data_IF_399587125917
#
_entry.id   IF_399587125917
#
_cell.length_a   1.000
_cell.length_b   1.000
_cell.length_c   1.000
_cell.angle_alpha   90.00
_cell.angle_beta   90.00
_cell.angle_gamma   90.00
#
_symmetry.space_group_name_H-M   'P 1'
#
loop_
_entity.id
_entity.type
_entity.pdbx_description
1 polymer ?
#
# COMPACT_ATOMS: atom_id res chain seq x y z
N UNK A 1 -4.63 -6.68 0.25
CA UNK A 1 -4.65 -6.55 -1.14
C UNK A 1 -3.35 -7.51 -1.98
N UNK A 2 -3.36 -8.09 -2.95
CA UNK A 2 -2.24 -8.58 -3.28
C UNK A 2 -1.39 -7.94 -4.65
N UNK A 3 -0.27 -8.01 -5.16
CA UNK A 3 -0.09 -7.48 -6.48
C UNK A 3 -0.13 -8.16 -7.48
N UNK A 4 -0.40 -7.37 -8.85
CA UNK A 4 -1.14 -7.88 -9.82
C UNK A 4 -0.72 -7.08 -10.96
N UNK A 5 0.61 -7.50 -11.22
CA UNK A 5 1.11 -6.35 -12.47
C UNK A 5 1.36 -5.02 -11.86
N UNK A 6 1.29 -3.86 -12.57
CA UNK A 6 1.30 -2.31 -12.04
C UNK A 6 0.03 -2.01 -10.99
N UNK A 7 -1.26 -3.11 -11.02
CA UNK A 7 -2.08 -2.75 -9.80
C UNK A 7 -2.23 -3.83 -9.00
N UNK A 8 -2.77 -3.12 -7.68
CA UNK A 8 -3.15 -4.13 -6.41
C UNK A 8 -4.33 -4.64 -6.51
N UNK A 9 -4.69 -5.70 -6.46
CA UNK A 9 -5.95 -6.66 -6.09
C UNK A 9 -6.57 -6.65 -5.33
N UNK A 10 -7.68 -6.09 -4.50
CA UNK A 10 -8.41 -5.66 -3.46
C UNK A 10 -8.98 -7.40 -2.71
N UNK A 11 -8.79 -8.54 -1.86
CA UNK A 11 -9.11 -9.94 -1.99
C UNK A 11 -9.81 -9.74 -0.51
N UNK A 12 -10.17 -8.65 0.36
CA UNK A 12 -10.73 -8.98 1.54
C UNK A 12 -10.84 -7.75 2.02
N UNK A 13 -11.77 -7.30 2.28
CA UNK A 13 -12.21 -6.18 3.11
C UNK A 13 -13.25 -6.08 4.27
N UNK A 14 -12.67 -5.44 5.36
CA UNK A 14 -13.43 -5.26 6.20
C UNK A 14 -14.08 -3.95 6.20
N UNK A 15 -15.37 -3.33 6.73
CA UNK A 15 -15.49 -2.13 7.07
C UNK A 15 -15.98 -1.28 8.51
N UNK A 16 -15.47 -0.59 8.92
CA UNK A 16 -16.57 -0.20 10.29
C UNK A 16 -17.69 -0.08 10.03
N UNK A 17 -18.14 -0.18 10.79
CA UNK A 17 -19.93 0.54 11.19
C UNK A 17 -19.53 2.27 10.92
N UNK A 18 -20.07 2.80 10.36
CA UNK A 18 -20.15 4.41 9.99
C UNK A 18 -18.75 5.06 9.72
N UNK A 19 -18.17 4.11 8.93
CA UNK A 19 -16.54 3.81 8.31
C UNK A 19 -17.39 4.95 6.78
N UNK A 20 -16.22 5.31 6.17
CA UNK A 20 -16.02 5.76 4.89
C UNK A 20 -16.48 5.07 3.87
N UNK A 21 -17.04 5.52 2.72
CA UNK A 21 -17.15 5.34 1.64
C UNK A 21 -16.33 4.61 0.95
N UNK A 22 -15.73 3.79 0.65
CA UNK A 22 -14.17 3.03 0.04
C UNK A 22 -14.91 3.01 -1.27
N UNK A 23 -14.09 3.43 -2.62
CA UNK A 23 -13.62 2.79 -3.79
C UNK A 23 -13.24 1.61 -4.11
N UNK A 24 -12.23 1.53 -3.10
CA UNK A 24 -11.70 -0.56 -2.95
C UNK A 24 -13.03 -1.20 -2.36
N UNK A 25 -13.02 -2.30 -3.16
CA UNK A 25 -13.92 -3.12 -2.98
C UNK A 25 -13.42 -4.75 -3.56
N UNK A 26 -13.89 -5.88 -2.75
CA UNK A 26 -12.91 -7.31 -3.32
C UNK A 26 -13.51 -7.39 -5.01
N UNK A 27 -12.35 -7.97 -5.56
CA UNK A 27 -11.99 -7.88 -6.95
C UNK A 27 -11.98 -6.65 -8.03
N UNK A 28 -11.89 -5.13 -6.54
CA UNK A 28 -11.48 -4.40 -7.28
C UNK A 28 -9.62 -4.12 -7.63
N UNK A 29 -9.45 -3.14 -8.80
CA UNK A 29 -7.79 -2.87 -9.00
C UNK A 29 -7.86 -1.93 -8.85
N UNK A 30 -6.92 -1.41 -8.69
CA UNK A 30 -5.99 0.31 -7.94
C UNK A 30 -4.72 0.34 -8.90
N UNK A 31 -4.20 1.27 -9.37
CA UNK A 31 -2.73 1.66 -9.79
C UNK A 31 -2.18 1.17 -8.33
N UNK A 32 -0.89 0.67 -8.40
CA UNK A 32 -0.16 0.41 -7.21
C UNK A 32 0.74 1.39 -6.54
N UNK A 33 1.37 2.24 -7.58
CA UNK A 33 1.69 3.45 -7.14
C UNK A 33 0.63 4.85 -6.98
N UNK A 34 -0.34 4.40 -6.80
CA UNK A 34 -1.45 5.50 -5.94
C UNK A 34 -1.99 4.63 -4.81
N UNK A 35 -1.89 3.97 -4.04
CA UNK A 35 -2.16 3.32 -3.16
C UNK A 35 -0.72 2.74 -2.16
N UNK A 36 -1.57 2.58 -0.97
CA UNK A 36 -0.43 2.42 0.24
C UNK A 36 -0.54 0.76 0.04
N UNK A 37 -1.24 -0.04 -0.37
CA UNK A 37 -1.01 -1.33 -0.46
C UNK A 37 -0.16 -1.34 -1.44
N UNK A 38 -0.10 -0.81 -2.94
CA UNK A 38 0.64 -1.05 -3.46
C UNK A 38 2.39 -0.54 -3.41
N UNK A 39 2.03 0.43 -2.60
CA UNK A 39 3.47 1.32 -2.21
C UNK A 39 4.52 0.14 -1.17
N UNK A 40 3.11 -0.51 -0.12
CA UNK A 40 3.86 -1.30 0.19
C UNK A 40 4.57 -2.85 0.09
N UNK A 41 3.77 -3.19 -1.03
CA UNK A 41 4.56 -4.12 -1.84
C UNK A 41 5.30 -4.02 -2.38
N UNK A 42 5.32 -2.75 -3.53
CA UNK A 42 6.26 -2.39 -4.35
C UNK A 42 7.72 -1.90 -3.18
N UNK A 43 7.25 -1.57 -2.16
CA UNK A 43 9.16 -1.51 -1.31
C UNK A 43 9.40 -2.61 -0.71
N UNK A 44 8.63 -3.70 -0.58
CA UNK A 44 9.21 -5.28 -0.47
C UNK A 44 9.67 -5.61 -1.44
N UNK A 45 9.27 -5.60 -2.80
CA UNK A 45 10.20 -6.08 -4.23
C UNK A 45 11.45 -5.84 -4.13
N UNK A 46 12.13 -6.67 -5.00
CA UNK A 46 14.06 -6.77 -5.51
C UNK A 46 13.15 -5.46 -6.29
N UNK A 47 14.45 -4.25 -6.01
CA UNK A 47 14.61 -3.10 -6.65
C UNK A 47 14.36 -3.37 -8.56
N UNK A 48 15.06 -4.65 -9.23
CA UNK A 48 15.02 -5.40 -10.43
C UNK A 48 13.58 -5.37 -11.04
N UNK A 49 12.77 -6.00 -10.30
CA UNK A 49 11.11 -6.25 -10.47
C UNK A 49 10.70 -5.19 -10.69
N UNK A 50 10.75 -4.41 -9.39
CA UNK A 50 10.15 -2.63 -9.76
C UNK A 50 10.29 -2.40 -10.52
N UNK A 51 11.79 -2.19 -11.60
CA UNK A 51 12.22 -1.46 -12.95
C UNK A 51 11.35 -2.34 -14.00
N UNK A 52 11.33 -3.47 -13.99
CA UNK A 52 10.84 -4.07 -15.01
C UNK A 52 9.40 -4.02 -15.35
N UNK A 53 8.47 -3.83 -13.75
CA UNK A 53 7.16 -3.39 -13.96
C UNK A 53 6.91 -1.37 -14.38
N UNK A 54 8.07 -1.10 -14.07
CA UNK A 54 7.82 0.07 -14.83
C UNK A 54 9.29 0.63 -15.50
N UNK A 55 9.37 0.35 -16.41
CA UNK A 55 9.94 0.03 -17.77
C UNK A 55 10.14 1.93 -18.09
N UNK A 56 9.40 3.18 -18.04
CA UNK A 56 9.19 3.98 -18.76
C UNK A 56 8.28 4.86 -18.28
N UNK A 57 8.17 6.54 -18.72
CA UNK A 57 7.17 7.17 -18.02
C UNK A 57 5.80 6.47 -18.15
N UNK A 58 5.05 5.97 -19.35
CA UNK A 58 4.15 5.73 -19.81
C UNK A 58 3.50 4.96 -18.60
N UNK A 59 4.46 3.61 -17.65
CA UNK A 59 3.99 3.48 -17.07
C UNK A 59 3.74 3.73 -15.73
N UNK A 60 3.40 5.29 -15.38
CA UNK A 60 2.92 5.63 -14.40
C UNK A 60 1.37 6.28 -14.35
N UNK A 61 0.47 6.00 -14.00
CA UNK A 61 -0.72 6.28 -13.80
C UNK A 61 -0.62 7.72 -12.14
N UNK A 62 -1.18 8.87 -13.01
CA UNK A 62 -1.33 9.74 -11.91
C UNK A 62 -2.75 10.49 -12.12
N UNK A 63 -3.27 11.05 -10.51
CA UNK A 63 -4.46 11.10 -10.60
C UNK A 63 -4.83 12.77 -10.08
N UNK A 64 -5.10 13.53 -11.23
CA UNK A 64 -5.33 15.12 -10.90
C UNK A 64 -3.85 15.77 -10.99
N UNK A 65 -3.01 15.26 -11.60
CA UNK A 65 -1.69 15.71 -11.54
C UNK A 65 -0.51 15.05 -10.28
N UNK A 66 -1.40 14.15 -9.34
CA UNK A 66 -1.04 13.39 -7.95
C UNK A 66 -0.17 11.93 -8.46
N UNK A 67 0.68 11.81 -7.30
CA UNK A 67 1.35 10.28 -7.71
C UNK A 67 2.39 10.47 -8.69
N UNK A 68 3.27 9.22 -8.52
CA UNK A 68 4.88 9.35 -8.82
C UNK A 68 4.87 9.44 -10.44
N UNK A 69 5.45 10.13 -11.16
CA UNK A 69 5.13 10.54 -12.63
C UNK A 69 6.93 9.34 -13.11
N UNK A 70 7.48 9.07 -12.32
CA UNK A 70 8.64 8.66 -12.76
C UNK A 70 9.58 7.46 -12.10
N UNK A 71 10.51 6.78 -12.77
CA UNK A 71 10.76 5.81 -11.74
C UNK A 71 11.85 6.47 -10.72
N UNK A 72 12.33 7.18 -11.21
CA UNK A 72 13.49 8.14 -9.87
C UNK A 72 12.38 8.54 -8.71
N UNK A 73 11.46 9.17 -9.08
CA UNK A 73 10.27 9.54 -8.00
C UNK A 73 9.96 8.06 -7.19
N UNK A 74 9.66 7.45 -7.85
CA UNK A 74 9.36 5.67 -7.36
C UNK A 74 10.05 5.43 -6.08
N UNK A 75 11.65 5.32 -7.08
CA UNK A 75 12.52 4.91 -6.00
C UNK A 75 12.76 5.36 -4.88
N UNK A 76 12.17 7.11 -4.55
CA UNK A 76 13.06 7.69 -3.41
C UNK A 76 11.53 7.59 -2.92
N UNK A 77 10.35 7.57 -3.07
CA UNK A 77 9.12 7.06 -2.05
C UNK A 77 9.53 5.85 -1.81
N UNK A 78 9.76 4.68 -2.36
CA UNK A 78 9.77 2.99 -1.81
C UNK A 78 10.77 3.07 -0.85
N UNK A 79 12.17 3.71 -0.98
CA UNK A 79 12.83 4.37 0.59
C UNK A 79 12.82 4.98 1.36
N UNK A 80 11.65 5.88 1.13
CA UNK A 80 11.17 6.09 2.16
C UNK A 80 10.29 5.10 3.45
N UNK A 81 9.10 4.20 1.97
CA UNK A 81 8.48 2.57 2.56
C UNK A 81 9.25 2.21 3.54
N UNK A 82 10.70 1.74 2.94
CA UNK A 82 11.63 0.96 3.79
C UNK A 82 11.84 1.54 5.08
N UNK A 83 12.51 2.76 4.86
CA UNK A 83 13.08 3.39 6.11
C UNK A 83 12.02 3.45 7.33
N UNK A 84 10.95 4.06 7.20
CA UNK A 84 9.88 3.92 8.12
C UNK A 84 9.04 2.78 8.60
N UNK A 85 9.17 1.76 7.96
CA UNK A 85 8.53 0.47 7.88
C UNK A 85 6.94 0.18 7.15
N UNK A 86 6.59 1.00 6.80
CA UNK A 86 5.13 1.19 6.17
C UNK A 86 4.98 2.29 5.12
N UNK A 87 3.97 2.01 3.99
CA UNK A 87 3.70 3.05 3.32
C UNK A 87 2.45 3.67 3.98
N UNK A 88 2.23 5.09 2.96
CA UNK A 88 1.00 5.78 3.71
C UNK A 88 0.79 6.37 2.26
N UNK A 89 -0.31 6.75 1.98
CA UNK A 89 -0.92 7.99 1.00
C UNK A 89 -2.26 8.15 1.51
N UNK A 90 -2.43 9.65 0.72
CA UNK A 90 -3.00 10.76 1.56
C UNK A 90 -3.97 11.00 0.15
N UNK A 91 -5.67 10.97 -0.06
CA UNK A 91 -5.94 11.69 -0.74
C UNK A 91 -5.52 11.53 -2.60
N UNK A 92 -4.84 10.82 -2.40
CA UNK A 92 -4.21 9.79 -3.71
C UNK A 92 -5.70 9.20 -4.62
N UNK A 93 -6.57 7.71 -3.91
CA UNK A 93 -7.05 7.19 -4.04
C UNK A 93 -8.83 8.11 -4.00
N UNK A 94 -9.24 8.53 -3.24
CA UNK A 94 -9.79 9.50 -2.51
C UNK A 94 -9.91 10.59 -1.66
N UNK A 95 -10.10 11.56 -2.25
CA UNK A 95 -10.35 12.74 -1.45
C UNK A 95 -10.48 12.84 -0.06
N UNK A 96 -9.71 13.41 0.59
CA UNK A 96 -10.22 13.10 2.45
C UNK A 96 -10.09 12.01 3.04
N UNK A 97 -9.58 11.06 2.27
CA UNK A 97 -9.08 9.56 3.31
C UNK A 97 -7.96 9.32 2.68
N UNK A 98 -7.22 8.71 3.97
CA UNK A 98 -5.72 8.37 4.27
C UNK A 98 -5.76 6.89 4.77
N UNK A 99 -4.72 6.07 4.07
CA UNK A 99 -4.13 4.52 4.09
C UNK A 99 -2.96 4.38 5.20
N UNK A 100 -2.81 3.45 5.39
CA UNK A 100 -1.50 3.00 5.89
C UNK A 100 -1.47 1.79 5.27
N UNK A 101 -0.18 0.85 4.60
CA UNK A 101 -0.37 -0.77 4.54
C UNK A 101 1.21 -1.04 4.87
N UNK A 102 1.21 -2.16 4.92
CA UNK A 102 2.79 -3.11 5.96
C UNK A 102 2.44 -4.36 4.52
N UNK A 103 3.47 -4.93 4.75
CA UNK A 103 3.80 -5.95 3.43
C UNK A 103 3.35 -7.42 4.19
N UNK A 104 2.57 -8.38 3.48
CA UNK A 104 2.91 -9.76 4.41
C UNK A 104 3.63 -10.56 3.62
N UNK A 105 4.73 -11.12 4.33
CA UNK A 105 5.76 -11.71 3.68
C UNK A 105 5.91 -13.16 3.89
N UNK A 106 6.27 -14.44 2.85
CA UNK A 106 6.18 -15.70 2.93
C UNK A 106 7.43 -16.16 3.28
N UNK A 107 7.67 -17.61 3.40
CA UNK A 107 9.25 -18.31 3.75
C UNK A 107 10.52 -17.62 3.08
N UNK A 108 9.68 -17.08 2.05
CA UNK A 108 11.18 -16.70 1.61
C UNK A 108 11.51 -15.24 1.10
N UNK A 109 10.74 -14.39 1.81
CA UNK A 109 10.86 -13.13 2.36
C UNK A 109 9.83 -12.17 1.21
N UNK A 110 9.24 -12.98 0.19
CA UNK A 110 8.82 -12.89 -0.77
C UNK A 110 7.31 -11.92 -0.33
N UNK A 111 6.95 -10.53 -0.87
CA UNK A 111 5.47 -9.75 -0.18
C UNK A 111 4.72 -10.77 -1.33
N UNK A 112 4.04 -11.39 -0.51
CA UNK A 112 2.71 -11.91 -0.60
C UNK A 112 1.16 -11.17 -0.45
N UNK A 113 1.20 -10.33 0.05
CA UNK A 113 0.08 -9.44 0.30
C UNK A 113 0.69 -8.07 1.21
N UNK A 114 -0.39 -6.89 1.23
CA UNK A 114 -0.49 -6.16 1.95
C UNK A 114 -2.07 -6.01 2.41
N UNK A 115 -1.80 -5.60 4.47
CA UNK A 115 -3.02 -5.25 4.87
C UNK A 115 -2.80 -4.06 5.14
N UNK A 116 -4.27 -3.15 4.94
CA UNK A 116 -4.23 -1.73 5.31
C UNK A 116 -5.24 -1.49 6.21
N UNK A 117 -5.12 -0.20 6.80
CA UNK A 117 -6.32 0.62 7.24
C UNK A 117 -6.31 1.60 6.68
N UNK A 118 -8.22 2.10 5.97
CA UNK A 118 -8.22 3.77 5.60
C UNK A 118 -9.33 4.25 6.45
N UNK A 119 -8.80 5.40 7.05
CA UNK A 119 -9.62 6.48 7.66
C UNK A 119 -9.86 7.80 7.12
N UNK A 120 -11.10 8.51 7.47
CA UNK A 120 -11.83 10.00 6.86
C UNK A 120 -10.52 10.97 7.22
N UNK A 121 -9.78 11.30 7.11
CA UNK A 121 -9.24 12.88 7.30
C UNK A 121 -9.94 13.38 8.13
N UNK A 122 -9.52 14.32 9.16
CA UNK A 122 -10.25 15.22 10.08
C UNK A 122 -9.52 16.28 9.96
N UNK A 123 -8.71 16.85 9.06
CA UNK A 123 -7.23 18.29 9.30
C UNK A 123 -7.37 17.84 7.82
N UNK A 124 -6.80 19.26 7.14
CA UNK A 124 -6.39 19.76 6.06
C UNK A 124 -4.90 18.94 5.55
N UNK A 125 -3.88 18.82 7.03
CA UNK A 125 -2.67 18.24 7.22
C UNK A 125 -3.23 16.73 8.05
N UNK A 126 -3.34 15.82 6.91
CA UNK A 126 -3.25 14.47 7.76
C UNK A 126 -2.22 14.49 8.35
N UNK A 127 -2.42 13.45 10.32
CA UNK A 127 -1.30 12.99 10.50
C UNK A 127 -1.58 11.58 10.54
N UNK A 128 -0.69 10.69 10.68
CA UNK A 128 -0.81 9.63 10.99
C UNK A 128 -0.76 9.03 11.97
N UNK A 129 -1.71 8.64 13.12
CA UNK A 129 -1.44 7.93 14.61
C UNK A 129 -0.69 7.03 14.63
N UNK A 130 0.64 6.93 15.58
CA UNK A 130 1.34 5.95 15.69
C UNK A 130 0.38 4.33 16.41
N UNK A 131 -0.62 4.71 16.76
CA UNK A 131 -1.23 3.70 17.61
C UNK A 131 -2.09 2.43 16.40
N UNK A 132 -2.30 3.91 15.36
CA UNK A 132 -2.82 2.49 13.80
C UNK A 132 -1.53 1.99 13.15
N UNK A 133 -0.62 2.81 13.65
CA UNK A 133 0.51 1.95 12.34
C UNK A 133 1.11 1.06 13.58
N UNK A 134 0.95 0.88 14.45
CA UNK A 134 1.43 -0.05 15.40
C UNK A 134 0.34 -1.23 15.50
N UNK A 135 -0.59 -0.96 15.32
CA UNK A 135 -1.95 -2.01 14.90
C UNK A 135 -1.73 -2.73 13.86
N UNK A 136 -1.44 -2.28 12.92
CA UNK A 136 -1.42 -2.54 11.29
C UNK A 136 0.03 -3.17 11.34
N UNK A 137 1.34 -2.61 11.52
CA UNK A 137 2.55 -3.61 12.29
C UNK A 137 2.10 -4.28 12.78
N UNK A 138 1.68 -4.69 13.90
CA UNK A 138 0.90 -5.90 14.52
C UNK A 138 0.53 -6.83 13.54
N UNK A 139 -0.71 -6.67 13.01
CA UNK A 139 -1.69 -7.68 12.03
C UNK A 139 -0.81 -7.85 10.94
N UNK A 140 0.11 -6.81 10.59
CA UNK A 140 1.19 -8.27 9.49
C UNK A 140 1.96 -8.93 9.49
N UNK A 141 2.80 -8.77 11.17
CA UNK A 141 3.73 -9.54 11.36
C UNK A 141 2.95 -10.96 12.26
N UNK A 142 1.63 -10.72 12.48
CA UNK A 142 0.60 -12.11 12.99
C UNK A 142 0.53 -12.86 11.73
N UNK A 143 -0.05 -11.74 10.38
CA UNK A 143 -0.56 -12.54 8.98
C UNK A 143 1.00 -13.28 8.59
N UNK A 144 2.10 -12.50 8.42
CA UNK A 144 2.93 -12.92 7.92
C UNK A 144 3.38 -14.77 8.79
N UNK A 145 3.87 -14.54 10.36
CA UNK A 145 4.14 -15.52 11.10
C UNK A 145 3.01 -17.05 10.47
N UNK A 146 1.88 -16.80 10.49
CA UNK A 146 0.95 -17.87 10.06
C UNK A 146 1.28 -18.61 9.06
N UNK A 147 1.29 -17.31 7.79
CA UNK A 147 2.25 -17.45 6.43
C UNK A 147 3.19 -18.34 6.36
N UNK A 148 3.90 -18.37 6.80
CA UNK A 148 5.20 -19.13 7.16
C UNK A 148 5.56 -20.57 7.76
N UNK A 149 3.70 -20.63 8.13
CA UNK A 149 3.76 -22.12 9.15
C UNK A 149 4.29 -21.97 10.30
N UNK A 150 4.76 -21.00 10.81
CA UNK A 150 4.79 -20.59 12.78
C UNK A 150 3.56 -20.34 12.87
N UNK A 151 3.24 -21.63 14.36
CA UNK A 151 2.54 -21.06 14.99
C UNK A 151 2.95 -20.10 16.61
#
# INVERSE_FOLDING_TARGET
AILHGRDVLYVLEQRAPGGPHLVSDVGVRLPATLTATGLALLAALPAEQVRALFPGAGAFVQRDGRGVASGVALRSQLQQVRARGYAVEHGLVTDGLSSIAVPIRDHTDHPLAAVAVTWADRAEDPVVDDAVVDSVQRAAAELTRRVRGRR
#
